data_IF_725899764144
#
_entry.id   IF_725899764144
#
_cell.length_a   1.000
_cell.length_b   1.000
_cell.length_c   1.000
_cell.angle_alpha   90.00
_cell.angle_beta   90.00
_cell.angle_gamma   90.00
#
_symmetry.space_group_name_H-M   'P 1'
#
loop_
_entity.id
_entity.type
_entity.pdbx_description
1 polymer ?
#
# COMPACT_ATOMS: atom_id res chain seq x y z
N UNK A 1 -25.87 -7.68 3.58
CA UNK A 1 -24.63 -7.35 4.60
C UNK A 1 -23.77 -7.36 3.76
N UNK A 2 -23.57 -5.95 3.40
CA UNK A 2 -21.89 -5.72 2.23
C UNK A 2 -20.65 -6.16 3.21
N UNK A 3 -20.01 -7.11 2.93
CA UNK A 3 -18.58 -7.81 3.33
C UNK A 3 -17.80 -6.64 3.96
N UNK A 4 -17.34 -6.59 5.28
CA UNK A 4 -16.14 -5.86 6.13
C UNK A 4 -14.96 -5.90 5.04
N UNK A 5 -14.76 -4.48 4.35
CA UNK A 5 -13.68 -4.54 4.07
C UNK A 5 -12.58 -4.03 4.78
N UNK A 6 -11.72 -4.86 4.37
CA UNK A 6 -9.91 -4.53 5.17
C UNK A 6 -9.23 -3.83 4.63
N UNK A 7 -8.52 -2.64 4.77
CA UNK A 7 -7.65 -1.96 4.37
C UNK A 7 -6.18 -2.36 4.68
N UNK A 8 -5.55 -1.99 3.79
CA UNK A 8 -4.34 -2.37 3.72
C UNK A 8 -3.00 -1.82 2.91
N UNK A 9 -2.55 -0.47 3.57
CA UNK A 9 -1.35 0.24 3.08
C UNK A 9 -0.09 -0.44 3.43
N UNK A 10 0.49 -0.17 1.50
CA UNK A 10 1.88 -0.12 2.11
C UNK A 10 2.83 0.86 1.98
N UNK A 11 3.88 1.47 3.04
CA UNK A 11 4.82 1.86 2.91
C UNK A 11 6.28 1.37 2.95
N UNK A 12 7.08 1.66 2.28
CA UNK A 12 8.91 1.40 2.63
C UNK A 12 9.77 2.20 1.60
N UNK A 13 10.81 1.34 2.29
CA UNK A 13 11.98 2.54 1.44
C UNK A 13 12.27 2.48 0.07
N UNK A 14 12.58 3.51 -0.49
CA UNK A 14 12.72 3.30 -2.16
C UNK A 14 14.07 2.21 -1.98
N UNK A 15 14.68 2.03 -1.23
CA UNK A 15 15.80 0.53 -2.01
C UNK A 15 15.32 -0.67 -0.79
N UNK A 16 15.48 -1.90 -0.97
CA UNK A 16 14.99 -2.85 -0.38
C UNK A 16 16.14 -3.51 -0.45
N UNK A 17 16.95 -4.04 0.67
CA UNK A 17 18.15 -4.34 0.64
C UNK A 17 18.25 -5.47 1.13
N UNK A 18 17.23 -6.54 2.06
CA UNK A 18 16.71 -7.70 2.66
C UNK A 18 15.91 -8.71 1.64
N UNK A 19 16.62 -9.73 1.57
CA UNK A 19 16.31 -11.23 0.83
C UNK A 19 15.36 -11.30 0.99
N UNK A 20 14.13 -11.64 2.78
CA UNK A 20 13.16 -13.00 2.46
C UNK A 20 12.19 -11.75 2.62
N UNK A 21 12.13 -10.18 2.54
CA UNK A 21 11.06 -9.23 2.60
C UNK A 21 9.61 -9.84 1.29
N UNK A 22 9.61 -10.61 -0.02
CA UNK A 22 8.78 -11.21 -1.04
C UNK A 22 8.19 -12.18 -0.31
N UNK A 23 8.79 -12.70 0.81
CA UNK A 23 8.57 -13.87 1.06
C UNK A 23 7.52 -13.77 2.00
N UNK A 24 8.19 -12.93 3.14
CA UNK A 24 7.69 -12.42 4.40
C UNK A 24 6.28 -11.67 4.07
N UNK A 25 6.26 -11.00 2.67
CA UNK A 25 5.23 -10.45 2.10
C UNK A 25 3.83 -11.60 1.32
N UNK A 26 4.72 -12.24 0.54
CA UNK A 26 3.46 -13.61 0.33
C UNK A 26 3.17 -13.83 1.16
N UNK A 27 3.29 -14.47 2.68
CA UNK A 27 2.43 -15.31 2.96
C UNK A 27 1.54 -14.45 4.10
N UNK A 28 2.02 -13.35 4.48
CA UNK A 28 1.46 -12.24 5.13
C UNK A 28 0.17 -12.15 4.34
N UNK A 29 0.04 -11.91 2.88
CA UNK A 29 -1.24 -11.17 2.29
C UNK A 29 -2.17 -12.31 2.03
N UNK A 30 -1.47 -13.84 1.71
CA UNK A 30 -2.18 -15.22 1.35
C UNK A 30 -3.04 -15.31 2.87
N UNK A 31 -2.21 -15.24 3.91
CA UNK A 31 -2.95 -14.94 5.08
C UNK A 31 -4.58 -13.77 5.27
N UNK A 32 -4.23 -13.17 4.69
CA UNK A 32 -5.16 -12.00 4.69
C UNK A 32 -5.60 -12.48 3.91
N UNK A 33 -5.80 -12.73 2.23
CA UNK A 33 -6.91 -13.52 1.58
C UNK A 33 -7.44 -14.67 2.08
N UNK A 34 -7.05 -15.45 3.12
CA UNK A 34 -7.98 -16.37 3.48
C UNK A 34 -8.65 -16.14 4.51
N UNK A 35 -8.42 -14.98 5.48
CA UNK A 35 -8.84 -14.46 6.39
C UNK A 35 -10.23 -13.75 6.61
N UNK A 36 -9.85 -12.75 5.51
CA UNK A 36 -10.82 -11.61 5.41
C UNK A 36 -11.78 -11.99 4.65
N UNK A 37 -12.78 -11.51 4.65
CA UNK A 37 -13.73 -11.76 3.45
C UNK A 37 -13.67 -10.35 2.00
N UNK A 38 -12.99 -9.28 2.01
CA UNK A 38 -12.35 -8.59 1.35
C UNK A 38 -11.14 -7.75 1.69
N UNK A 39 -10.63 -7.67 0.40
CA UNK A 39 -8.87 -7.12 0.75
C UNK A 39 -8.96 -5.92 -0.05
N UNK A 40 -9.30 -4.45 0.30
CA UNK A 40 -7.84 -3.53 -0.41
C UNK A 40 -6.89 -3.05 -0.40
N UNK A 41 -5.72 -3.30 -1.14
CA UNK A 41 -4.35 -3.35 -0.58
C UNK A 41 -4.35 -1.83 -1.27
N UNK A 42 -4.04 -0.78 -1.01
CA UNK A 42 -3.85 0.99 -1.06
C UNK A 42 -1.99 0.58 -1.36
N UNK A 43 -1.50 0.97 -2.41
CA UNK A 43 -0.11 0.90 -2.79
C UNK A 43 0.37 2.47 -3.15
N UNK A 44 1.57 3.05 -2.71
CA UNK A 44 2.50 3.89 -3.98
C UNK A 44 2.84 3.49 -5.27
N UNK A 45 4.33 3.70 -5.58
CA UNK A 45 5.23 3.43 -6.78
C UNK A 45 6.04 4.41 -6.77
N UNK A 46 6.56 4.91 -5.64
CA UNK A 46 8.08 5.04 -5.20
C UNK A 46 9.39 4.79 -5.19
N UNK A 47 8.92 3.26 -4.99
CA UNK A 47 10.20 2.88 -4.53
C UNK A 47 10.21 1.38 -4.67
N UNK A 48 11.07 0.28 -4.44
CA UNK A 48 11.29 -0.70 -4.64
C UNK A 48 10.37 -1.55 -3.70
N UNK A 49 9.88 -1.15 -2.39
CA UNK A 49 9.01 -1.74 -1.41
C UNK A 49 7.43 -2.14 -2.17
N UNK A 50 7.69 -0.76 -3.11
CA UNK A 50 6.03 -0.72 -3.31
C UNK A 50 6.10 -1.40 -4.63
N UNK A 51 6.72 -1.34 -5.43
CA UNK A 51 7.08 -2.04 -6.31
C UNK A 51 6.79 -3.64 -6.21
N UNK A 52 7.80 -4.01 -5.01
CA UNK A 52 7.38 -5.71 -4.61
C UNK A 52 6.65 -6.33 -4.08
N UNK A 53 6.15 -5.51 -3.26
CA UNK A 53 4.74 -5.60 -2.47
C UNK A 53 3.75 -5.63 -3.71
N UNK A 54 3.42 -5.37 -5.07
CA UNK A 54 2.43 -5.16 -6.03
C UNK A 54 2.95 -6.21 -6.90
N UNK A 55 4.27 -6.81 -6.75
CA UNK A 55 4.02 -8.00 -7.64
C UNK A 55 3.97 -9.04 -7.23
N UNK A 56 4.39 -9.05 -5.91
CA UNK A 56 3.49 -10.30 -4.61
C UNK A 56 2.08 -10.41 -4.90
N UNK A 57 1.08 -9.37 -4.79
CA UNK A 57 0.15 -9.05 -4.29
C UNK A 57 -0.40 -9.89 -6.22
N UNK A 58 0.21 -9.46 -7.24
CA UNK A 58 -0.60 -9.70 -8.44
C UNK A 58 0.11 -11.50 -8.64
N UNK A 59 1.24 -11.97 -7.83
CA UNK A 59 1.38 -13.45 -8.29
C UNK A 59 -0.06 -14.24 -7.08
N UNK A 60 -0.02 -13.48 -5.85
CA UNK A 60 -1.13 -13.93 -5.30
C UNK A 60 -2.61 -14.43 -5.52
N UNK A 61 -3.24 -13.10 -7.04
CA UNK A 61 -4.20 -12.94 -7.90
C UNK A 61 -4.39 -14.17 -8.68
N UNK A 62 -3.51 -14.43 -8.93
CA UNK A 62 -2.61 -14.94 -10.19
C UNK A 62 -2.95 -16.76 -9.71
N UNK A 63 -2.13 -16.70 -8.60
CA UNK A 63 -1.85 -18.42 -8.00
C UNK A 63 -2.62 -19.06 -6.84
N UNK A 64 -3.05 -17.84 -6.18
CA UNK A 64 -4.09 -18.22 -5.10
C UNK A 64 -5.38 -18.06 -5.19
N UNK A 65 -5.95 -16.84 -5.66
CA UNK A 65 -7.47 -16.08 -5.64
C UNK A 65 -7.69 -15.02 -5.90
N UNK A 66 -8.16 -14.47 -6.75
CA UNK A 66 -8.44 -13.08 -7.37
C UNK A 66 -9.81 -12.46 -6.91
N UNK A 67 -11.18 -13.42 -6.48
CA UNK A 67 -12.27 -12.76 -6.23
C UNK A 67 -12.58 -12.13 -5.18
N UNK A 68 -11.72 -11.63 -4.10
CA UNK A 68 -11.95 -10.98 -3.23
C UNK A 68 -10.97 -10.20 -2.13
N UNK A 69 -10.13 -9.55 -3.53
CA UNK A 69 -9.29 -8.63 -3.21
C UNK A 69 -9.16 -7.60 -4.57
N UNK A 70 -8.93 -6.29 -4.23
CA UNK A 70 -8.31 -5.33 -5.24
C UNK A 70 -6.98 -4.32 -5.01
N UNK A 71 -6.21 -4.53 -5.94
CA UNK A 71 -4.91 -3.72 -5.95
C UNK A 71 -5.05 -2.19 -6.35
N UNK A 72 -5.07 -1.49 -5.32
CA UNK A 72 -5.58 -0.15 -5.49
C UNK A 72 -4.10 1.00 -5.58
N UNK A 73 -3.61 1.62 -7.22
CA UNK A 73 -2.57 2.58 -6.93
C UNK A 73 -2.98 4.41 -6.84
N UNK A 74 -2.66 4.46 -5.52
CA UNK A 74 -2.81 5.77 -4.76
C UNK A 74 -2.04 6.57 -5.49
N UNK A 75 -2.39 7.59 -5.95
CA UNK A 75 -1.51 8.48 -6.77
C UNK A 75 -1.61 9.50 -6.46
N UNK A 76 -0.73 10.76 -6.09
CA UNK A 76 -0.75 12.13 -5.66
C UNK A 76 -1.36 12.88 -6.18
N UNK A 77 -1.67 13.20 -7.70
CA UNK A 77 -1.93 14.07 -8.83
C UNK A 77 -2.04 13.01 -9.88
N UNK A 78 -2.58 13.52 -10.98
CA UNK A 78 -2.74 12.72 -12.58
C UNK A 78 -1.01 12.80 -13.14
N UNK A 79 -0.87 12.03 -13.60
CA UNK A 79 0.39 11.18 -14.24
C UNK A 79 0.49 11.12 -15.32
N UNK A 80 1.52 11.02 -16.41
CA UNK A 80 1.75 11.03 -17.71
C UNK A 80 1.43 9.16 -18.15
N UNK A 81 1.95 8.41 -17.52
CA UNK A 81 1.48 6.83 -17.40
C UNK A 81 0.54 6.23 -16.72
N UNK A 82 -0.53 6.85 -16.70
CA UNK A 82 -1.56 6.62 -16.35
C UNK A 82 -2.05 5.66 -16.98
N UNK A 83 -1.98 5.34 -18.44
CA UNK A 83 -2.84 3.85 -19.21
C UNK A 83 -1.96 2.91 -18.50
N UNK A 84 -0.63 2.62 -18.61
CA UNK A 84 -0.22 2.14 -18.13
C UNK A 84 0.05 1.35 -16.90
N UNK A 85 -0.44 2.26 -15.80
CA UNK A 85 -0.60 2.08 -14.82
C UNK A 85 -2.38 1.15 -14.32
N UNK A 86 -3.43 1.31 -15.16
CA UNK A 86 -4.33 1.15 -15.56
C UNK A 86 -4.17 -0.54 -15.84
N UNK A 87 -3.04 -0.61 -16.78
CA UNK A 87 -2.78 -2.08 -17.01
C UNK A 87 -2.89 -3.19 -15.96
N UNK A 88 -1.40 -2.57 -14.95
CA UNK A 88 -1.09 -3.17 -13.90
C UNK A 88 -1.62 -3.03 -12.99
N UNK A 89 -2.19 -2.39 -12.52
CA UNK A 89 -3.41 -2.09 -10.97
C UNK A 89 -4.67 -2.14 -11.72
N UNK A 90 -5.73 -2.52 -10.62
CA UNK A 90 -7.10 -3.08 -11.03
C UNK A 90 -8.29 -1.82 -10.65
N UNK A 91 -7.29 -0.73 -9.51
CA UNK A 91 -7.81 0.54 -9.94
C UNK A 91 -6.86 1.32 -9.67
N UNK A 92 -7.30 2.45 -9.96
CA UNK A 92 -6.57 4.19 -9.75
C UNK A 92 -6.96 5.29 -8.71
N UNK A 93 -6.20 5.39 -8.08
CA UNK A 93 -7.35 7.03 -6.88
C UNK A 93 -6.62 7.93 -7.01
N UNK A 94 -6.97 9.23 -7.00
CA UNK A 94 -6.41 9.92 -6.72
C UNK A 94 -7.10 11.19 -5.74
N UNK A 95 -6.93 11.17 -4.38
CA UNK A 95 -7.56 11.38 -3.16
C UNK A 95 -7.76 12.61 -3.22
N UNK A 96 -9.16 13.27 -3.49
CA UNK A 96 -10.00 14.48 -3.73
C UNK A 96 -8.87 15.61 -2.96
N UNK A 97 -8.72 15.04 -1.45
CA UNK A 97 -7.96 16.02 -0.55
C UNK A 97 -6.55 16.39 -0.96
N UNK A 98 -6.32 15.92 -1.74
CA UNK A 98 -4.72 15.99 -2.86
C UNK A 98 -5.01 17.15 -3.57
N UNK A 99 -6.40 17.63 -4.10
CA UNK A 99 -6.11 18.54 -5.05
C UNK A 99 -5.49 20.03 -4.54
N UNK A 100 -4.63 20.41 -5.31
CA UNK A 100 -3.95 21.48 -5.29
C UNK A 100 -3.08 21.47 -3.91
N UNK A 101 -2.46 20.39 -3.51
CA UNK A 101 -1.50 20.37 -2.75
C UNK A 101 0.06 20.23 -3.21
N UNK A 102 0.65 21.12 -2.98
CA UNK A 102 2.21 21.80 -3.51
C UNK A 102 2.74 20.25 -3.82
N UNK A 103 3.58 20.48 -5.67
CA UNK A 103 4.17 18.87 -5.72
C UNK A 103 5.09 18.87 -4.58
N UNK A 104 6.22 19.39 -3.97
CA UNK A 104 6.87 18.75 -2.80
C UNK A 104 6.18 18.27 -1.50
N UNK A 105 5.24 18.69 -1.51
CA UNK A 105 4.63 18.17 -0.28
C UNK A 105 3.61 16.61 -0.78
N UNK A 106 3.48 16.77 -2.15
CA UNK A 106 1.93 15.33 -2.14
C UNK A 106 2.51 14.21 -2.05
N UNK A 107 3.28 13.71 -2.29
CA UNK A 107 4.12 12.01 -2.14
C UNK A 107 3.97 12.28 -0.44
N UNK A 108 4.24 13.41 0.11
CA UNK A 108 3.91 12.85 1.95
C UNK A 108 2.39 13.27 1.94
N UNK A 109 1.36 13.70 1.48
CA UNK A 109 0.39 14.09 1.49
C UNK A 109 -0.85 12.50 0.94
N UNK A 110 -0.21 12.14 0.11
CA UNK A 110 -0.78 11.08 -0.31
C UNK A 110 -0.09 9.88 0.72
N UNK A 111 1.09 9.69 1.44
CA UNK A 111 1.03 8.59 2.37
C UNK A 111 0.18 8.66 3.49
N UNK A 112 0.06 10.16 4.20
CA UNK A 112 -0.59 10.28 5.30
C UNK A 112 -2.17 10.07 5.00
N UNK A 113 -2.87 10.45 3.54
CA UNK A 113 -3.79 9.75 3.19
C UNK A 113 -4.17 7.83 3.30
N UNK A 114 -3.15 7.55 2.71
CA UNK A 114 -3.16 5.93 2.96
C UNK A 114 -3.48 5.46 4.65
N UNK A 115 -2.22 6.09 5.21
CA UNK A 115 -2.31 6.00 6.81
C UNK A 115 -3.78 6.29 7.23
N UNK A 116 -4.12 7.27 7.11
CA UNK A 116 -5.58 7.60 7.37
C UNK A 116 -6.91 6.09 7.05
N UNK A 117 -6.63 6.15 5.67
CA UNK A 117 -7.67 5.18 5.17
C UNK A 117 -7.80 3.66 5.63
N UNK A 118 -6.49 3.31 6.36
CA UNK A 118 -6.52 1.91 6.74
C UNK A 118 -6.75 1.31 7.62
N UNK A 119 -7.16 0.04 7.67
CA UNK A 119 -7.28 -0.81 9.17
C UNK A 119 -6.01 -1.06 9.42
N UNK A 120 -4.88 -1.79 9.06
CA UNK A 120 -3.76 -2.35 9.10
C UNK A 120 -3.11 -1.16 8.01
N UNK A 121 -1.74 -0.52 8.42
CA UNK A 121 -0.16 -0.68 7.94
C UNK A 121 0.93 -1.41 7.95
N UNK A 122 1.43 -2.51 6.72
CA UNK A 122 2.51 -3.02 6.59
C UNK A 122 3.58 -2.10 6.01
N UNK A 123 4.70 -1.74 7.03
CA UNK A 123 5.42 -0.76 6.96
C UNK A 123 6.68 -1.61 6.69
N UNK A 124 7.87 -1.37 5.52
CA UNK A 124 9.29 -1.92 5.99
C UNK A 124 10.05 -0.97 6.18
N UNK A 125 10.52 -1.37 6.99
CA UNK A 125 11.10 -0.36 8.09
C UNK A 125 12.81 -0.60 8.36
N UNK A 126 14.06 -0.09 8.06
CA UNK A 126 14.84 -0.29 8.68
C UNK A 126 15.75 0.83 9.66
N UNK A 127 15.52 2.23 9.76
CA UNK A 127 15.34 2.96 10.55
C UNK A 127 14.35 3.71 11.10
N UNK A 128 14.40 4.40 12.44
CA UNK A 128 13.49 5.27 13.05
C UNK A 128 13.35 6.68 12.75
N UNK A 129 13.78 6.53 11.25
CA UNK A 129 13.90 8.40 10.80
C UNK A 129 13.38 8.26 9.30
N UNK A 130 13.18 9.62 8.82
CA UNK A 130 12.22 9.62 7.48
C UNK A 130 10.88 9.49 7.46
N UNK A 131 10.67 9.39 6.13
CA UNK A 131 8.84 9.17 5.85
C UNK A 131 8.17 8.30 6.22
N UNK A 132 8.73 6.60 5.85
CA UNK A 132 8.32 5.62 6.39
C UNK A 132 8.46 5.96 7.56
N UNK A 133 9.21 6.28 8.80
CA UNK A 133 8.91 6.31 10.39
C UNK A 133 8.43 7.26 10.64
N UNK A 134 7.83 8.60 9.91
CA UNK A 134 6.73 9.50 10.14
C UNK A 134 5.09 8.48 9.83
N UNK A 135 5.23 7.53 8.67
CA UNK A 135 3.71 7.37 8.28
C UNK A 135 3.50 6.52 9.70
N UNK A 136 4.55 5.41 9.69
CA UNK A 136 4.54 4.77 11.46
C UNK A 136 3.86 5.34 12.28
N UNK A 137 4.56 6.22 12.94
CA UNK A 137 4.44 7.50 13.92
C UNK A 137 2.84 7.88 14.34
N UNK A 138 2.72 8.10 12.89
CA UNK A 138 1.29 8.72 12.61
C UNK A 138 -0.02 7.15 12.91
N UNK A 139 0.25 6.35 12.50
CA UNK A 139 -0.57 5.00 12.72
C UNK A 139 -0.35 4.74 13.89
N UNK A 140 0.47 4.61 14.49
CA UNK A 140 0.37 4.68 16.11
C UNK A 140 -0.29 5.48 16.92
N UNK A 141 -0.28 6.83 16.26
CA UNK A 141 -1.27 8.06 17.24
C UNK A 141 -2.47 7.73 16.51
N UNK A 142 -3.24 7.41 15.15
CA UNK A 142 -4.50 7.34 14.75
C UNK A 142 -4.86 5.44 15.41
N UNK A 143 -4.40 4.66 16.13
CA UNK A 143 -4.18 3.74 16.51
C UNK A 143 -4.77 2.64 15.47
N UNK A 144 -4.50 2.50 14.47
CA UNK A 144 -4.49 1.63 13.29
C UNK A 144 -3.37 0.43 13.41
N UNK A 145 -3.81 -0.90 13.14
CA UNK A 145 -2.47 -1.96 13.09
C UNK A 145 -1.72 -1.75 12.47
N UNK A 146 0.19 -2.04 12.71
CA UNK A 146 1.07 -2.19 12.26
C UNK A 146 1.92 -3.17 12.35
N UNK A 147 1.90 -3.65 10.62
CA UNK A 147 2.89 -4.75 10.81
C UNK A 147 4.41 -4.01 9.94
N UNK A 148 5.65 -4.34 10.95
CA UNK A 148 6.73 -3.97 10.54
C UNK A 148 7.36 -4.98 9.92
N UNK A 149 8.01 -4.96 8.83
CA UNK A 149 8.56 -5.67 8.00
C UNK A 149 10.21 -5.27 7.62
#
# INVERSE_FOLDING_TARGET
MLGEIYRVSMIGHRIVEDFDIEEKLYDLFCDMLRTKEYVEFYLGRNGDFDIMAASVIKRLKKNFRDDNSVMILVLPYPVKDYEDYEKYYDEIVIPKELYGVHPKAAITERNRWMVTNTDVLVAYIRNESGETAACVRMAEQLGRAIIKI
#
